data_IF_366941564915
#
_entry.id   IF_366941564915
#
_cell.length_a   1.000
_cell.length_b   1.000
_cell.length_c   1.000
_cell.angle_alpha   90.00
_cell.angle_beta   90.00
_cell.angle_gamma   90.00
#
_symmetry.space_group_name_H-M   'P 1'
#
loop_
_entity.id
_entity.type
_entity.pdbx_description
1 polymer ?
#
# COMPACT_ATOMS: atom_id res chain seq x y z
N UNK A 1 62.32 -5.69 -87.62
CA UNK A 1 62.82 -6.36 -85.95
C UNK A 1 61.71 -5.51 -85.02
N UNK A 2 61.09 -6.90 -84.52
CA UNK A 2 61.45 -8.65 -84.27
C UNK A 2 60.29 -9.24 -83.01
N UNK A 3 60.28 -10.16 -83.06
CA UNK A 3 59.18 -11.53 -83.09
C UNK A 3 59.26 -11.14 -81.61
N UNK A 4 58.27 -11.27 -80.61
CA UNK A 4 58.12 -12.47 -79.33
C UNK A 4 56.73 -12.38 -79.25
N UNK A 5 56.10 -14.23 -79.32
CA UNK A 5 54.85 -14.41 -78.99
C UNK A 5 54.74 -15.12 -77.65
N UNK A 6 55.03 -15.22 -76.80
CA UNK A 6 55.10 -15.29 -75.43
C UNK A 6 54.07 -14.86 -74.31
N UNK A 7 53.99 -13.27 -74.03
CA UNK A 7 52.95 -12.69 -73.53
C UNK A 7 51.21 -13.45 -73.33
N UNK A 8 50.83 -14.05 -74.53
CA UNK A 8 49.36 -13.97 -74.60
C UNK A 8 49.23 -15.47 -74.18
N UNK A 9 50.23 -16.20 -74.01
CA UNK A 9 49.41 -17.68 -73.24
C UNK A 9 49.46 -17.48 -71.79
N UNK A 10 50.27 -16.32 -70.94
CA UNK A 10 50.67 -16.13 -69.71
C UNK A 10 49.49 -15.54 -69.12
N UNK A 11 48.75 -14.47 -70.09
CA UNK A 11 47.55 -13.40 -69.88
C UNK A 11 46.33 -14.53 -69.35
N UNK A 12 46.06 -15.61 -70.20
CA UNK A 12 44.92 -16.44 -69.91
C UNK A 12 44.30 -17.28 -69.31
N UNK A 13 46.11 -17.38 -68.31
CA UNK A 13 45.71 -18.55 -66.93
C UNK A 13 45.52 -17.59 -65.67
N UNK A 14 45.87 -16.09 -65.99
CA UNK A 14 45.63 -14.71 -64.71
C UNK A 14 44.75 -14.51 -64.71
N UNK A 15 43.16 -14.92 -65.79
CA UNK A 15 41.96 -14.54 -66.00
C UNK A 15 40.88 -15.84 -64.81
N UNK A 16 41.53 -16.32 -64.73
CA UNK A 16 40.99 -17.73 -64.25
C UNK A 16 40.47 -17.99 -62.76
N UNK A 17 41.86 -17.32 -61.78
CA UNK A 17 41.50 -17.24 -60.51
C UNK A 17 40.95 -16.22 -59.64
N UNK A 18 40.05 -15.58 -60.17
CA UNK A 18 39.22 -14.32 -59.72
C UNK A 18 37.96 -15.14 -58.69
N UNK A 19 38.50 -15.40 -57.91
CA UNK A 19 37.77 -15.95 -57.00
C UNK A 19 36.12 -14.72 -56.38
N UNK A 20 34.88 -15.08 -56.57
CA UNK A 20 34.22 -14.21 -56.23
C UNK A 20 34.13 -13.77 -54.94
N UNK A 21 34.43 -13.34 -54.75
CA UNK A 21 34.40 -12.41 -53.13
C UNK A 21 33.01 -11.92 -52.72
N UNK A 22 32.07 -13.41 -52.80
CA UNK A 22 31.26 -12.87 -51.70
C UNK A 22 31.39 -11.87 -50.39
N UNK A 23 31.17 -11.08 -50.56
CA UNK A 23 31.36 -9.94 -49.34
C UNK A 23 30.07 -9.85 -49.12
N UNK A 24 29.58 -11.05 -47.58
CA UNK A 24 28.60 -11.08 -46.86
C UNK A 24 28.87 -9.74 -45.96
N UNK A 25 27.92 -9.14 -46.93
CA UNK A 25 27.36 -7.37 -46.24
C UNK A 25 26.44 -7.90 -45.48
N UNK A 26 26.40 -8.35 -44.22
CA UNK A 26 26.13 -8.40 -42.68
C UNK A 26 25.34 -7.24 -42.45
N UNK A 27 24.20 -6.89 -43.08
CA UNK A 27 23.13 -5.70 -42.83
C UNK A 27 23.27 -6.00 -40.99
N UNK A 28 24.38 -4.22 -41.04
CA UNK A 28 24.27 -3.95 -39.30
C UNK A 28 22.61 -3.52 -39.14
N UNK A 29 21.43 -3.42 -39.88
CA UNK A 29 20.24 -3.40 -39.72
C UNK A 29 19.51 -4.52 -38.38
N UNK A 30 20.18 -5.88 -38.90
CA UNK A 30 19.51 -6.95 -38.08
C UNK A 30 19.57 -6.75 -36.51
N UNK A 31 21.04 -6.46 -36.32
CA UNK A 31 21.66 -6.52 -34.76
C UNK A 31 21.07 -5.10 -34.31
N UNK A 32 21.18 -4.00 -34.95
CA UNK A 32 20.39 -2.77 -34.47
C UNK A 32 19.04 -2.59 -34.64
N UNK A 33 18.20 -3.94 -34.86
CA UNK A 33 17.03 -3.89 -34.34
C UNK A 33 16.63 -4.92 -32.83
N UNK A 34 17.45 -5.71 -33.08
CA UNK A 34 17.94 -6.62 -31.64
C UNK A 34 18.16 -5.99 -30.64
N UNK A 35 19.25 -4.93 -30.85
CA UNK A 35 19.88 -4.03 -29.38
C UNK A 35 18.69 -3.47 -28.87
N UNK A 36 18.07 -2.59 -30.47
CA UNK A 36 16.59 -1.75 -30.25
C UNK A 36 15.69 -2.33 -28.81
N UNK A 37 15.32 -4.05 -29.59
CA UNK A 37 14.21 -4.44 -28.78
C UNK A 37 14.64 -4.83 -27.48
N UNK A 38 16.35 -5.01 -26.97
CA UNK A 38 16.54 -5.20 -25.84
C UNK A 38 16.30 -4.35 -24.85
N UNK A 39 16.92 -2.66 -25.75
CA UNK A 39 16.78 -1.61 -25.12
C UNK A 39 15.28 -1.10 -24.68
N UNK A 40 14.20 -1.54 -25.36
CA UNK A 40 12.93 -1.44 -25.18
C UNK A 40 12.25 -2.33 -24.60
N UNK A 41 12.52 -3.36 -23.95
CA UNK A 41 12.15 -4.41 -23.23
C UNK A 41 12.86 -4.02 -21.87
N UNK A 42 14.13 -4.14 -22.06
CA UNK A 42 14.58 -3.29 -20.60
C UNK A 42 14.23 -2.36 -20.06
N UNK A 43 13.55 -1.34 -20.70
CA UNK A 43 13.54 -0.22 -20.21
C UNK A 43 11.92 0.21 -19.85
N UNK A 44 10.70 -0.94 -21.04
CA UNK A 44 10.05 -1.31 -20.06
C UNK A 44 9.77 -2.03 -18.77
N UNK A 45 10.78 -2.90 -18.75
CA UNK A 45 11.05 -3.51 -17.16
C UNK A 45 11.33 -3.15 -15.91
N UNK A 46 12.42 -2.05 -16.55
CA UNK A 46 12.81 -0.82 -15.51
C UNK A 46 11.54 -0.07 -15.04
N UNK A 47 10.67 0.75 -15.97
CA UNK A 47 9.10 1.35 -15.50
C UNK A 47 8.31 0.62 -15.17
N UNK A 48 7.97 -0.55 -15.23
CA UNK A 48 7.01 -1.79 -14.45
C UNK A 48 7.71 -1.93 -13.25
N UNK A 49 9.39 -1.72 -13.00
CA UNK A 49 10.12 -2.40 -11.79
C UNK A 49 9.77 -0.62 -10.57
N UNK A 50 9.67 0.52 -11.88
CA UNK A 50 9.46 1.77 -10.62
C UNK A 50 8.31 1.77 -10.57
N UNK A 51 7.32 1.79 -11.17
CA UNK A 51 5.69 1.74 -10.96
C UNK A 51 4.79 0.48 -9.97
N UNK A 52 5.84 -0.02 -9.34
CA UNK A 52 5.91 -1.07 -8.16
C UNK A 52 5.80 -0.32 -6.84
N UNK A 53 5.13 0.49 -6.50
CA UNK A 53 5.25 1.18 -5.38
C UNK A 53 6.06 0.43 -4.20
N UNK A 54 7.10 1.04 -3.58
CA UNK A 54 7.89 0.83 -2.48
C UNK A 54 6.98 -0.11 -1.76
N UNK A 55 7.37 -1.28 -1.63
CA UNK A 55 6.50 -2.79 -0.55
C UNK A 55 6.48 -2.25 0.87
N UNK A 56 6.80 -1.67 1.17
CA UNK A 56 7.50 -1.16 2.69
C UNK A 56 7.68 0.34 3.00
N UNK A 57 6.95 1.49 2.15
CA UNK A 57 7.17 2.58 2.89
C UNK A 57 5.78 2.85 3.54
N UNK A 58 5.42 2.86 4.46
CA UNK A 58 4.44 2.76 5.35
C UNK A 58 2.94 3.91 4.68
N UNK A 59 1.93 3.68 5.48
CA UNK A 59 0.91 4.44 5.01
C UNK A 59 1.19 6.11 5.70
N UNK A 60 1.00 7.20 4.98
CA UNK A 60 0.46 8.51 5.86
C UNK A 60 -0.75 9.24 5.49
N UNK A 61 -1.47 10.18 6.26
CA UNK A 61 -2.60 10.87 6.18
C UNK A 61 -2.80 11.13 5.17
N UNK A 62 -2.07 11.00 3.63
CA UNK A 62 -2.62 11.89 2.43
C UNK A 62 -2.65 10.23 1.45
N UNK A 63 -2.16 8.87 2.35
CA UNK A 63 -2.42 8.01 1.40
C UNK A 63 -4.09 7.38 1.60
N UNK A 64 -4.04 7.06 -0.15
CA UNK A 64 -5.52 6.27 0.20
C UNK A 64 -5.16 4.37 -0.21
N UNK A 65 -5.56 3.52 0.63
CA UNK A 65 -4.83 2.37 0.17
C UNK A 65 -6.31 1.36 0.49
N UNK A 66 -5.56 0.10 -0.30
CA UNK A 66 -7.01 -0.57 -0.04
C UNK A 66 -6.72 -1.93 -0.01
N UNK A 67 -7.35 -2.86 0.56
CA UNK A 67 -6.94 -3.90 1.00
C UNK A 67 -8.13 -4.88 0.95
N UNK A 68 -8.14 -5.83 0.13
CA UNK A 68 -8.86 -7.25 0.73
C UNK A 68 -9.25 -7.42 1.75
N UNK A 69 -10.47 -8.21 2.36
CA UNK A 69 -10.19 -9.02 3.57
C UNK A 69 -11.42 -10.05 3.55
N UNK A 70 -11.23 -10.93 3.90
CA UNK A 70 -11.80 -12.44 4.02
C UNK A 70 -12.24 -12.68 5.41
N UNK A 71 -13.02 -13.24 6.47
CA UNK A 71 -13.37 -14.28 7.03
C UNK A 71 -13.76 -15.62 6.73
N UNK A 72 -12.74 -16.85 6.89
CA UNK A 72 -12.94 -18.07 6.57
C UNK A 72 -12.73 -19.01 7.54
N UNK A 73 -14.41 -19.65 7.69
CA UNK A 73 -14.58 -20.73 9.30
C UNK A 73 -15.38 -21.79 8.03
N UNK A 74 -14.14 -22.55 8.77
CA UNK A 74 -14.64 -24.06 8.08
C UNK A 74 -13.77 -24.36 6.45
N UNK A 75 -15.02 -24.28 5.36
CA UNK A 75 -15.53 -24.33 4.67
C UNK A 75 -15.68 -23.53 3.99
N UNK A 76 -16.43 -22.43 4.34
CA UNK A 76 -17.13 -20.62 3.80
C UNK A 76 -16.43 -19.86 4.29
N UNK A 77 -16.45 -18.85 2.93
CA UNK A 77 -16.32 -17.81 3.99
C UNK A 77 -17.47 -17.04 4.35
N UNK A 78 -17.40 -16.26 5.37
CA UNK A 78 -18.44 -15.47 6.34
C UNK A 78 -18.25 -14.32 5.37
N UNK A 79 -19.80 -13.80 6.00
CA UNK A 79 -20.46 -12.72 5.41
C UNK A 79 -19.05 -11.28 5.51
N UNK A 80 -19.49 -10.33 4.32
CA UNK A 80 -18.52 -9.34 4.85
C UNK A 80 -18.76 -7.77 6.46
N UNK A 81 -17.76 -7.58 7.19
CA UNK A 81 -18.40 -6.81 8.20
C UNK A 81 -19.34 -5.68 7.30
N UNK A 82 -20.40 -5.94 8.76
CA UNK A 82 -21.31 -5.05 7.99
C UNK A 82 -20.66 -3.27 8.68
N UNK A 83 -21.75 -2.42 8.35
CA UNK A 83 -21.83 -1.09 8.76
C UNK A 83 -20.24 -0.33 8.22
N UNK A 84 -20.63 0.72 7.33
CA UNK A 84 -19.46 1.38 7.12
C UNK A 84 -18.68 2.55 8.00
N UNK A 85 -18.88 2.54 9.50
CA UNK A 85 -18.73 3.17 10.51
C UNK A 85 -18.71 4.63 10.29
N UNK A 86 -18.84 5.60 9.22
CA UNK A 86 -19.09 6.62 8.83
C UNK A 86 -19.93 7.60 9.44
N UNK A 87 -21.30 6.67 10.27
CA UNK A 87 -22.30 7.44 10.56
C UNK A 87 -22.07 8.46 11.69
N UNK A 88 -22.81 9.65 11.06
CA UNK A 88 -22.92 10.78 11.64
C UNK A 88 -23.69 10.91 12.77
N UNK A 89 -23.68 11.90 14.29
CA UNK A 89 -25.19 12.75 14.70
C UNK A 89 -25.52 13.56 14.17
N UNK A 90 -26.96 13.96 14.58
CA UNK A 90 -27.41 14.80 14.33
C UNK A 90 -26.59 16.26 14.49
N UNK A 91 -25.79 16.50 15.22
CA UNK A 91 -24.50 17.57 15.39
C UNK A 91 -23.62 17.31 14.28
N UNK A 92 -23.74 16.50 13.52
CA UNK A 92 -22.92 16.05 12.21
C UNK A 92 -21.48 15.57 12.55
N UNK A 93 -21.18 14.88 13.99
CA UNK A 93 -20.16 14.18 14.61
C UNK A 93 -20.10 12.87 13.98
N UNK A 94 -19.03 11.87 13.57
CA UNK A 94 -18.93 10.68 13.31
C UNK A 94 -18.92 10.04 15.20
N UNK A 95 -19.75 9.16 14.89
CA UNK A 95 -20.32 8.38 15.98
C UNK A 95 -19.24 7.79 16.59
N UNK A 96 -18.67 6.52 15.41
CA UNK A 96 -17.75 5.57 16.19
C UNK A 96 -16.99 6.45 15.81
N UNK A 97 -16.27 5.88 17.77
CA UNK A 97 -14.52 6.76 18.29
C UNK A 97 -13.80 6.08 16.88
N UNK A 98 -13.73 4.93 17.11
CA UNK A 98 -12.31 4.28 16.51
C UNK A 98 -12.09 5.07 14.74
N UNK A 99 -13.08 4.64 14.17
CA UNK A 99 -13.31 5.50 13.01
C UNK A 99 -12.69 6.99 13.02
N UNK A 100 -13.18 7.62 13.89
CA UNK A 100 -12.91 9.03 13.88
C UNK A 100 -11.18 9.38 14.04
N UNK A 101 -11.05 8.46 14.76
CA UNK A 101 -9.26 8.75 15.15
C UNK A 101 -8.54 8.15 13.93
N UNK A 102 -9.03 7.06 13.36
CA UNK A 102 -8.36 6.34 12.65
C UNK A 102 -8.51 6.54 10.90
N UNK A 103 -9.23 6.61 10.39
CA UNK A 103 -10.19 6.87 9.05
C UNK A 103 -9.96 5.24 8.52
N UNK A 104 -9.87 4.22 9.56
CA UNK A 104 -10.25 3.34 8.59
C UNK A 104 -11.27 2.27 8.71
N UNK A 105 -11.72 1.61 7.62
CA UNK A 105 -13.27 1.31 7.74
C UNK A 105 -13.37 0.26 6.27
N UNK A 106 -14.93 -0.39 6.42
CA UNK A 106 -15.08 -0.88 5.23
C UNK A 106 -16.24 -0.58 4.20
N UNK A 107 -17.16 -0.50 3.23
CA UNK A 107 -18.27 -0.13 2.67
C UNK A 107 -18.35 -1.45 2.48
N UNK A 108 -19.00 -2.51 3.39
CA UNK A 108 -19.52 -4.04 3.51
C UNK A 108 -19.21 -4.66 1.89
N UNK A 109 -17.89 -4.35 1.61
CA UNK A 109 -17.61 -4.65 0.18
C UNK A 109 -16.45 -5.71 0.17
N UNK A 110 -15.93 -6.84 1.57
CA UNK A 110 -15.05 -7.15 1.78
C UNK A 110 -13.22 -6.33 1.48
N UNK A 111 -13.74 -4.77 1.60
CA UNK A 111 -12.78 -4.11 1.37
C UNK A 111 -12.59 -3.31 2.32
N UNK A 112 -11.09 -3.10 3.13
CA UNK A 112 -10.44 -2.22 4.20
C UNK A 112 -10.12 -1.08 3.14
N UNK A 113 -10.98 -0.07 3.38
CA UNK A 113 -10.44 1.27 2.98
C UNK A 113 -9.72 2.20 4.12
N UNK A 114 -8.35 2.02 3.73
CA UNK A 114 -7.07 2.64 4.92
C UNK A 114 -7.07 4.37 4.27
N UNK A 115 -7.69 4.68 5.03
CA UNK A 115 -7.54 6.76 4.73
C UNK A 115 -6.88 7.30 6.19
N UNK A 116 -5.93 7.17 6.64
CA UNK A 116 -5.30 7.64 7.87
C UNK A 116 -5.34 8.81 8.15
N UNK A 117 -5.94 9.67 9.00
CA UNK A 117 -6.75 10.57 9.72
C UNK A 117 -5.41 10.87 10.51
N UNK A 118 -4.58 10.62 11.61
CA UNK A 118 -3.99 10.42 12.71
C UNK A 118 -2.58 9.42 12.53
N UNK A 119 -1.65 9.53 13.52
CA UNK A 119 -0.72 8.77 13.46
C UNK A 119 -1.24 7.42 13.73
N UNK A 120 -2.48 7.33 14.54
CA UNK A 120 -2.62 5.83 14.91
C UNK A 120 -3.24 5.22 14.02
N UNK A 121 -2.91 5.08 12.98
CA UNK A 121 -3.18 4.38 11.52
C UNK A 121 -2.02 4.29 10.94
N UNK A 122 -0.54 5.03 11.00
CA UNK A 122 -0.05 5.02 9.75
C UNK A 122 1.50 4.82 10.28
N UNK A 123 2.21 4.46 9.58
CA UNK A 123 3.69 3.75 9.98
C UNK A 123 3.89 2.55 10.66
N UNK A 124 4.26 2.77 11.76
CA UNK A 124 4.14 0.89 12.15
C UNK A 124 2.86 0.59 12.96
N UNK A 125 2.20 1.42 12.58
CA UNK A 125 0.63 1.41 13.25
C UNK A 125 -0.25 1.01 12.18
N UNK A 126 0.08 0.61 11.17
CA UNK A 126 -0.83 0.48 10.33
C UNK A 126 -1.27 -1.25 10.52
N UNK A 127 -1.88 -1.82 10.91
CA UNK A 127 -2.05 -2.93 11.35
C UNK A 127 -3.60 -3.46 11.23
N UNK A 128 -3.28 -4.95 11.20
CA UNK A 128 -4.99 -5.31 10.84
C UNK A 128 -5.79 -5.11 12.11
N UNK A 129 -5.30 -5.31 13.09
CA UNK A 129 -6.03 -4.65 14.90
C UNK A 129 -6.72 -3.65 14.67
N UNK A 130 -6.03 -2.52 14.13
CA UNK A 130 -6.47 -0.78 13.96
C UNK A 130 -8.06 -1.39 13.20
N UNK A 131 -8.42 -2.37 12.12
CA UNK A 131 -9.29 -2.25 11.23
C UNK A 131 -10.29 -2.88 12.00
N UNK A 132 -9.77 -4.32 12.66
CA UNK A 132 -10.35 -4.67 13.46
C UNK A 132 -11.31 -4.29 14.68
N UNK A 133 -10.30 -3.54 15.35
CA UNK A 133 -11.16 -2.81 16.40
C UNK A 133 -12.20 -1.71 15.83
N UNK A 134 -12.10 -1.28 15.03
CA UNK A 134 -12.83 0.00 14.07
C UNK A 134 -14.72 -1.07 14.58
N UNK A 135 -14.66 -2.70 14.02
CA UNK A 135 -15.69 -3.68 14.09
C UNK A 135 -16.02 -4.31 15.54
N UNK A 136 -15.20 -3.54 16.74
CA UNK A 136 -15.11 -4.25 17.85
C UNK A 136 -14.48 -5.98 17.95
N UNK A 137 -14.27 -6.58 16.50
CA UNK A 137 -13.70 -8.10 16.29
C UNK A 137 -12.40 -8.65 17.81
N UNK A 138 -13.02 -9.07 18.32
CA UNK A 138 -11.83 -9.22 19.03
C UNK A 138 -10.36 -10.82 18.86
N UNK A 139 -9.57 -10.65 18.04
CA UNK A 139 -8.88 -11.39 17.59
C UNK A 139 -7.54 -11.84 18.47
N UNK A 140 -7.42 -12.82 19.19
CA UNK A 140 -6.15 -13.43 20.02
C UNK A 140 -6.08 -14.32 18.92
N UNK A 141 -5.06 -14.55 20.25
CA UNK A 141 -4.08 -16.18 19.33
C UNK A 141 -4.63 -17.36 19.33
N UNK A 142 -5.86 -17.74 20.17
CA UNK A 142 -6.43 -18.86 19.75
C UNK A 142 -8.07 -18.75 20.24
N UNK A 143 -8.49 -17.42 19.83
CA UNK A 143 -9.73 -16.91 19.43
C UNK A 143 -10.40 -15.62 18.33
N UNK A 144 -11.22 -16.00 18.02
CA UNK A 144 -11.73 -14.94 16.82
C UNK A 144 -13.13 -14.55 17.65
N UNK A 145 -13.92 -13.63 18.15
CA UNK A 145 -15.08 -13.23 18.87
C UNK A 145 -15.46 -12.31 18.00
N UNK A 146 -16.79 -12.35 17.48
CA UNK A 146 -17.52 -10.89 16.45
C UNK A 146 -18.63 -10.52 17.64
N UNK A 147 -18.49 -9.20 17.61
CA UNK A 147 -19.95 -8.71 18.19
C UNK A 147 -20.96 -8.85 17.56
N UNK A 148 -21.98 -8.47 18.27
CA UNK A 148 -23.76 -8.65 18.16
C UNK A 148 -23.70 -8.24 16.98
N UNK A 149 -23.51 -7.09 16.50
CA UNK A 149 -23.59 -6.54 15.22
C UNK A 149 -23.01 -7.28 14.11
N UNK A 150 -22.18 -8.30 14.27
CA UNK A 150 -21.28 -8.85 13.16
C UNK A 150 -21.68 -10.43 13.10
N UNK A 151 -22.86 -10.92 14.19
CA UNK A 151 -23.15 -11.65 14.25
C UNK A 151 -23.01 -13.38 15.53
N UNK A 152 -22.15 -12.13 15.96
CA UNK A 152 -21.70 -13.19 17.78
C UNK A 152 -21.26 -14.63 17.79
N UNK A 153 -20.51 -14.72 16.59
CA UNK A 153 -19.64 -16.03 16.62
C UNK A 153 -18.43 -16.25 16.86
N UNK A 154 -18.68 -17.30 17.95
CA UNK A 154 -17.07 -17.34 18.18
C UNK A 154 -16.38 -18.38 17.92
N UNK A 155 -15.10 -18.26 17.98
CA UNK A 155 -14.11 -19.52 16.76
C UNK A 155 -12.84 -19.81 17.87
N UNK A 156 -13.07 -20.44 18.37
CA UNK A 156 -12.03 -20.79 19.94
C UNK A 156 -11.06 -22.03 18.96
N UNK A 157 -9.99 -22.32 19.49
CA UNK A 157 -8.93 -23.33 18.80
C UNK A 157 -9.54 -24.86 20.42
N UNK A 158 -9.13 -25.85 19.78
CA UNK A 158 -9.64 -26.90 21.08
C UNK A 158 -11.23 -27.20 21.28
N UNK A 159 -12.03 -26.10 20.61
CA UNK A 159 -13.65 -25.46 21.18
C UNK A 159 -14.31 -26.30 20.46
N UNK A 160 -14.17 -24.98 19.28
CA UNK A 160 -14.80 -25.19 18.14
C UNK A 160 -14.29 -26.56 17.09
N UNK A 161 -15.25 -27.17 16.47
CA UNK A 161 -14.66 -28.03 15.42
C UNK A 161 -15.35 -27.83 14.19
N UNK A 162 -14.09 -27.59 13.32
CA UNK A 162 -14.43 -27.73 11.80
C UNK A 162 -15.22 -29.56 10.98
N UNK A 163 -15.21 -29.80 9.83
CA UNK A 163 -15.62 -30.88 9.34
C UNK A 163 -14.29 -30.69 8.10
N UNK A 164 -13.65 -31.87 8.16
CA UNK A 164 -12.10 -32.10 7.17
C UNK A 164 -12.84 -32.39 6.07
N UNK A 165 -12.02 -32.56 4.76
CA UNK A 165 -11.99 -32.44 3.63
C UNK A 165 -12.67 -34.37 3.79
N UNK A 166 -12.36 -35.25 4.62
CA UNK A 166 -12.82 -36.66 4.82
C UNK A 166 -14.33 -36.77 5.60
N UNK A 167 -14.46 -35.74 5.88
CA UNK A 167 -16.04 -35.82 6.92
C UNK A 167 -16.04 -35.94 8.50
N UNK A 168 -15.00 -35.80 8.38
CA UNK A 168 -14.17 -36.07 10.00
C UNK A 168 -14.27 -34.75 11.23
N UNK A 169 -14.91 -34.64 12.48
CA UNK A 169 -14.63 -33.83 12.91
C UNK A 169 -13.17 -33.45 13.33
N UNK A 170 -12.97 -32.32 13.05
CA UNK A 170 -11.53 -31.91 13.84
C UNK A 170 -11.34 -30.23 14.10
N UNK A 171 -10.63 -30.30 15.02
CA UNK A 171 -10.21 -28.91 15.43
C UNK A 171 -10.03 -27.59 14.52
N UNK A 172 -10.16 -26.98 14.76
CA UNK A 172 -10.17 -25.81 14.00
C UNK A 172 -8.54 -24.97 14.10
N UNK A 173 -7.77 -24.09 13.77
CA UNK A 173 -6.58 -23.26 14.02
C UNK A 173 -7.21 -21.96 13.30
N UNK A 174 -6.28 -21.29 13.95
CA UNK A 174 -6.57 -19.66 13.40
C UNK A 174 -5.70 -18.76 12.79
N UNK A 175 -5.67 -18.57 11.37
CA UNK A 175 -4.42 -18.61 10.58
C UNK A 175 -4.95 -17.40 9.37
N UNK A 176 -4.10 -16.33 9.62
CA UNK A 176 -4.05 -15.17 8.53
C UNK A 176 -2.97 -15.52 7.77
N UNK A 177 -3.45 -15.44 6.05
CA UNK A 177 -2.47 -15.38 5.02
C UNK A 177 -2.77 -14.01 4.81
N UNK A 178 -1.76 -13.13 4.86
CA UNK A 178 -1.42 -11.42 4.54
C UNK A 178 -0.77 -11.73 3.00
N UNK A 179 -1.58 -11.39 1.52
CA UNK A 179 -0.81 -11.29 0.49
C UNK A 179 -0.65 -10.40 0.28
N UNK A 180 0.80 -10.23 -0.44
CA UNK A 180 1.81 -8.92 -1.06
C UNK A 180 0.76 -8.22 -1.90
N UNK A 181 -0.49 -9.20 -2.59
CA UNK A 181 -0.93 -8.45 -3.78
C UNK A 181 -2.48 -9.58 -3.72
N UNK A 182 -3.40 -8.39 -4.34
CA UNK A 182 -5.04 -9.14 -4.70
C UNK A 182 -4.72 -9.87 -5.87
N UNK A 183 -4.10 -10.02 -6.67
CA UNK A 183 -4.05 -11.07 -7.91
C UNK A 183 -3.03 -11.77 -7.77
N UNK A 184 -2.29 -12.30 -7.01
CA UNK A 184 -1.24 -12.87 -6.57
C UNK A 184 -1.63 -13.69 -5.34
N UNK A 185 -2.01 -14.99 -5.55
CA UNK A 185 -2.80 -15.78 -4.84
C UNK A 185 -1.24 -17.09 -3.93
N UNK A 186 -0.23 -17.02 -4.73
CA UNK A 186 0.83 -17.83 -4.24
C UNK A 186 2.16 -16.76 -3.62
N UNK A 187 1.61 -15.48 -3.29
CA UNK A 187 2.56 -14.33 -2.82
C UNK A 187 2.07 -13.97 -1.23
N UNK A 188 2.27 -14.81 -0.54
CA UNK A 188 1.47 -14.48 0.99
C UNK A 188 2.90 -14.72 1.94
N UNK A 189 2.34 -14.29 3.43
CA UNK A 189 3.22 -14.67 4.57
C UNK A 189 1.66 -15.27 5.72
N UNK A 190 2.20 -16.29 5.96
CA UNK A 190 1.25 -17.01 7.38
C UNK A 190 1.79 -16.64 8.82
N UNK A 191 0.56 -15.97 8.69
CA UNK A 191 0.38 -15.64 10.49
C UNK A 191 0.21 -16.63 11.08
N UNK A 192 0.69 -17.24 12.61
CA UNK A 192 -0.33 -18.03 13.39
C UNK A 192 -0.21 -17.45 14.55
N UNK A 193 0.18 -16.50 14.91
CA UNK A 193 -0.33 -15.88 16.56
C UNK A 193 0.37 -14.29 15.37
N UNK A 194 0.03 -13.18 17.10
CA UNK A 194 0.25 -12.27 16.83
C UNK A 194 -0.80 -10.91 15.72
N UNK A 195 -1.95 -11.97 15.59
CA UNK A 195 -2.86 -11.80 14.39
C UNK A 195 -3.24 -10.22 14.25
N UNK A 196 -3.45 -9.46 15.52
CA UNK A 196 -3.59 -8.23 15.45
C UNK A 196 -2.08 -7.17 14.89
N UNK A 197 -1.15 -7.30 14.91
CA UNK A 197 0.05 -7.21 14.55
C UNK A 197 0.44 -7.43 12.84
N UNK A 198 -0.71 -8.20 12.73
CA UNK A 198 0.00 -8.27 11.08
C UNK A 198 -0.02 -6.83 9.96
N UNK A 199 1.19 -5.84 9.50
CA UNK A 199 1.04 -4.65 8.77
C UNK A 199 0.53 -4.76 7.39
N UNK A 200 -0.16 -4.02 7.61
CA UNK A 200 -0.32 -3.24 6.10
C UNK A 200 0.68 -2.55 5.64
N UNK A 201 1.47 -2.93 4.27
CA UNK A 201 2.88 -2.43 3.97
C UNK A 201 2.85 -2.17 2.84
N UNK A 202 1.90 -1.70 1.98
CA UNK A 202 1.47 -0.97 0.52
C UNK A 202 -0.25 -1.24 0.44
N UNK A 203 -0.57 -0.88 -0.76
CA UNK A 203 -1.87 -0.60 -1.44
C UNK A 203 -1.89 -2.34 -2.02
N UNK A 204 -3.00 -2.38 -2.26
CA UNK A 204 -3.57 -3.59 -2.90
C UNK A 204 -3.44 -4.97 -2.02
N UNK A 205 -3.10 -5.00 -1.09
CA UNK A 205 -3.00 -5.74 -0.44
C UNK A 205 -4.34 -7.33 -0.48
N UNK A 206 -4.18 -8.45 0.50
CA UNK A 206 -4.95 -9.46 0.58
C UNK A 206 -5.08 -9.36 1.94
N UNK A 207 -6.26 -9.97 3.14
CA UNK A 207 -6.06 -10.68 3.74
C UNK A 207 -7.16 -11.91 4.26
N UNK A 208 -6.67 -13.27 4.24
CA UNK A 208 -7.34 -14.30 4.73
C UNK A 208 -7.35 -14.63 6.27
N UNK A 209 -8.41 -14.25 6.55
CA UNK A 209 -8.46 -14.14 8.50
C UNK A 209 -9.33 -15.68 8.25
N UNK A 210 -8.15 -17.12 8.73
CA UNK A 210 -9.24 -17.86 8.79
C UNK A 210 -9.23 -18.90 9.94
N UNK A 211 -10.20 -19.28 10.48
CA UNK A 211 -10.54 -20.34 11.53
C UNK A 211 -10.94 -22.19 10.49
N UNK A 212 -10.20 -22.53 10.50
CA UNK A 212 -10.11 -24.30 9.80
C UNK A 212 -9.52 -25.29 10.00
N UNK A 213 -9.59 -26.67 9.55
CA UNK A 213 -9.12 -27.08 9.79
C UNK A 213 -7.30 -27.19 9.90
N UNK A 214 -6.34 -27.75 10.25
CA UNK A 214 -4.80 -27.38 9.87
C UNK A 214 -4.59 -27.23 8.85
N UNK A 215 -3.61 -26.21 8.17
CA UNK A 215 -3.09 -26.16 6.93
C UNK A 215 -4.07 -26.06 5.62
N UNK A 216 -5.12 -25.85 5.92
CA UNK A 216 -5.90 -25.20 5.02
C UNK A 216 -5.86 -23.55 4.51
N UNK A 217 -5.82 -23.51 3.31
CA UNK A 217 -5.77 -21.84 2.54
C UNK A 217 -6.45 -21.80 1.91
N UNK A 218 -7.81 -20.97 1.67
CA UNK A 218 -8.43 -20.69 1.07
C UNK A 218 -8.70 -20.01 0.19
N UNK A 219 -7.32 -19.36 -0.05
CA UNK A 219 -6.66 -18.67 -0.90
C UNK A 219 -6.83 -16.98 -0.96
N UNK A 220 -7.10 -16.11 -2.11
CA UNK A 220 -7.51 -14.72 -1.89
C UNK A 220 -9.01 -14.28 -1.45
N UNK A 221 -9.23 -13.84 -0.42
CA UNK A 221 -10.68 -13.07 -0.59
C UNK A 221 -11.51 -12.86 -1.43
N UNK A 222 -13.17 -13.11 -1.30
CA UNK A 222 -13.54 -13.25 -3.00
C UNK A 222 -13.60 -11.18 -3.32
N UNK A 223 -13.52 -10.41 -2.53
CA UNK A 223 -12.86 -8.99 -2.79
C UNK A 223 -11.97 -9.05 -3.36
N UNK A 224 -11.10 -10.04 -3.56
CA UNK A 224 -10.03 -9.57 -3.97
C UNK A 224 -10.15 -9.35 -5.49
N UNK A 225 -10.99 -9.86 -6.30
CA UNK A 225 -10.97 -9.83 -7.80
C UNK A 225 -11.62 -8.07 -8.10
N UNK A 226 -12.10 -7.48 -7.30
CA UNK A 226 -12.74 -6.02 -7.34
C UNK A 226 -12.15 -4.91 -6.77
N UNK A 227 -10.96 -5.21 -6.28
CA UNK A 227 -10.35 -4.43 -5.23
C UNK A 227 -9.78 -3.15 -6.04
N UNK A 228 -9.38 -3.47 -7.42
CA UNK A 228 -9.27 -2.50 -8.45
C UNK A 228 -10.65 -1.21 -8.48
N UNK A 229 -11.64 -1.55 -8.91
CA UNK A 229 -13.14 -1.33 -9.00
C UNK A 229 -13.40 -0.62 -7.96
N UNK A 230 -13.69 -1.58 -6.60
CA UNK A 230 -14.34 -0.43 -5.22
C UNK A 230 -12.83 0.62 -4.91
N UNK A 231 -11.54 -0.61 -5.02
CA UNK A 231 -10.52 1.32 -4.42
C UNK A 231 -10.87 2.54 -5.65
N UNK A 232 -11.16 2.29 -6.79
CA UNK A 232 -11.51 3.87 -7.99
C UNK A 232 -12.51 4.28 -7.41
N UNK A 233 -13.91 3.30 -7.22
CA UNK A 233 -15.31 4.18 -6.47
C UNK A 233 -14.75 5.19 -5.54
N UNK A 234 -13.89 4.54 -4.27
CA UNK A 234 -13.75 5.45 -3.14
C UNK A 234 -12.84 6.41 -3.28
N UNK A 235 -11.70 6.70 -4.14
CA UNK A 235 -10.76 7.77 -4.66
C UNK A 235 -11.85 9.00 -5.02
N UNK A 236 -12.98 9.15 -4.93
CA UNK A 236 -13.80 10.29 -4.96
C UNK A 236 -14.29 11.12 -4.03
N UNK A 237 -13.42 12.04 -3.57
CA UNK A 237 -13.77 12.92 -2.27
C UNK A 237 -14.47 12.39 -0.81
N UNK A 238 -13.50 11.93 -0.06
CA UNK A 238 -13.63 11.73 1.29
C UNK A 238 -15.01 13.13 1.76
N UNK A 239 -16.00 13.08 2.06
CA UNK A 239 -16.50 14.10 2.71
C UNK A 239 -16.13 14.75 4.08
N UNK A 240 -14.76 14.67 3.90
CA UNK A 240 -14.12 16.02 4.90
C UNK A 240 -14.22 17.30 4.09
N UNK A 241 -15.01 18.01 4.46
CA UNK A 241 -15.21 19.59 4.19
C UNK A 241 -13.75 20.01 4.89
N UNK A 242 -12.56 19.66 3.90
CA UNK A 242 -11.51 20.87 4.70
C UNK A 242 -11.87 22.39 4.68
N UNK A 243 -12.25 22.39 5.91
CA UNK A 243 -12.42 24.28 5.93
C UNK A 243 -11.48 25.03 6.14
N UNK A 244 -11.34 24.99 4.26
CA UNK A 244 -10.71 26.42 4.04
C UNK A 244 -11.32 27.66 4.13
N UNK A 245 -10.83 27.99 4.86
CA UNK A 245 -11.53 29.33 5.35
C UNK A 245 -11.07 30.16 4.04
N UNK A 246 -12.06 30.54 3.27
CA UNK A 246 -12.05 31.35 2.05
C UNK A 246 -11.09 32.52 2.36
N UNK A 247 -9.93 32.73 1.60
CA UNK A 247 -9.03 33.89 1.35
C UNK A 247 -7.98 33.65 1.85
N UNK A 248 -7.38 32.45 2.27
CA UNK A 248 -5.81 32.08 2.30
C UNK A 248 -5.23 31.34 1.15
N UNK A 249 -4.07 32.45 0.59
CA UNK A 249 -3.59 32.16 -0.31
C UNK A 249 -2.14 31.25 -0.01
N UNK A 250 -1.80 30.03 -0.20
CA UNK A 250 -0.54 29.37 0.32
C UNK A 250 0.29 29.50 -0.40
N UNK A 251 1.59 30.29 -0.34
CA UNK A 251 2.48 30.16 -0.76
C UNK A 251 3.21 28.56 -0.17
N UNK A 252 3.82 27.95 -0.49
CA UNK A 252 4.59 26.61 -0.85
C UNK A 252 5.73 26.69 0.38
N UNK A 253 5.66 26.06 1.54
CA UNK A 253 6.64 26.05 2.34
C UNK A 253 6.98 27.12 3.55
N UNK A 254 5.64 27.72 4.23
CA UNK A 254 5.40 28.46 5.61
C UNK A 254 4.75 27.11 6.48
N UNK A 255 5.81 27.05 7.46
CA UNK A 255 4.98 26.21 8.65
C UNK A 255 4.19 27.59 9.83
N UNK A 256 2.57 27.09 10.20
CA UNK A 256 2.08 27.89 10.69
C UNK A 256 1.76 27.86 12.03
N UNK A 257 2.80 28.32 12.78
CA UNK A 257 2.26 28.08 14.48
C UNK A 257 1.36 28.33 14.89
N UNK A 258 0.56 27.82 15.75
CA UNK A 258 -0.80 27.74 16.38
C UNK A 258 -0.40 28.83 17.45
N UNK A 259 -1.92 29.67 17.73
CA UNK A 259 -2.01 30.72 18.29
C UNK A 259 -1.32 32.08 17.86
N UNK A 260 -1.08 32.58 17.03
CA UNK A 260 -0.71 33.83 17.05
C UNK A 260 -1.63 34.76 16.29
N UNK A 261 -2.87 35.79 16.70
CA UNK A 261 -3.79 37.08 16.27
C UNK A 261 -3.24 37.61 15.26
N UNK A 262 -2.86 37.79 13.95
CA UNK A 262 -2.64 39.14 12.80
C UNK A 262 -3.89 39.84 13.14
N UNK A 263 -3.82 41.31 13.52
CA UNK A 263 -4.71 41.87 12.55
C UNK A 263 -4.27 42.32 11.58
N UNK A 264 -5.32 42.12 10.18
CA UNK A 264 -4.89 42.58 9.34
C UNK A 264 -4.11 44.20 8.80
N UNK A 265 -2.99 44.65 7.99
CA UNK A 265 -2.40 45.73 8.02
C UNK A 265 -0.87 46.34 8.57
N UNK A 266 -0.16 45.03 9.75
CA UNK A 266 0.72 45.72 9.60
C UNK A 266 1.70 44.81 9.03
N UNK A 267 2.75 45.03 8.60
CA UNK A 267 4.09 44.49 8.26
C UNK A 267 5.10 44.58 9.07
N UNK A 268 5.43 43.51 9.88
CA UNK A 268 6.38 43.46 10.79
C UNK A 268 7.52 42.79 9.92
N UNK A 269 8.71 43.17 10.32
CA UNK A 269 9.75 43.38 9.77
C UNK A 269 11.01 42.44 10.91
N UNK A 270 11.62 41.03 10.33
CA UNK A 270 12.07 40.28 11.48
C UNK A 270 13.01 41.07 12.16
N UNK A 271 12.81 41.07 13.43
CA UNK A 271 13.81 41.55 14.49
C UNK A 271 14.93 40.32 14.60
N UNK A 272 15.91 40.69 14.17
CA UNK A 272 17.43 39.34 14.67
C UNK A 272 17.41 39.73 16.02
N UNK A 273 17.38 38.83 16.77
CA UNK A 273 17.51 38.72 18.12
C UNK A 273 18.86 38.50 18.58
N UNK A 274 19.49 39.52 18.98
CA UNK A 274 20.99 39.47 19.51
C UNK A 274 20.28 38.77 21.20
N UNK A 275 21.65 37.35 21.58
CA UNK A 275 21.24 37.26 22.83
C UNK A 275 22.15 38.60 23.98
N UNK A 276 21.35 39.00 24.55
CA UNK A 276 22.36 39.50 25.91
C UNK A 276 21.69 39.28 27.24
N UNK A 277 22.38 38.76 28.04
CA UNK A 277 22.49 38.50 29.59
C UNK A 277 22.65 39.17 30.30
N UNK A 278 21.53 39.47 31.38
CA UNK A 278 22.09 40.65 32.67
C UNK A 278 21.17 39.90 33.59
N UNK A 279 22.55 39.57 34.49
CA UNK A 279 22.46 39.40 35.97
C UNK A 279 22.39 40.80 36.74
N UNK A 280 21.54 41.09 37.64
CA UNK A 280 21.58 41.26 38.87
C UNK A 280 20.70 41.44 40.07
N UNK A 281 20.62 40.56 41.60
CA UNK A 281 20.65 41.07 42.77
C UNK A 281 19.72 42.22 43.19
N UNK A 282 18.87 41.29 44.53
CA UNK A 282 18.40 42.04 45.79
C UNK A 282 18.21 43.21 45.89
N UNK A 283 17.83 43.96 46.97
CA UNK A 283 16.72 43.41 47.98
C UNK A 283 16.08 44.75 48.47
N UNK A 284 15.39 44.43 50.09
CA UNK A 284 13.85 45.23 50.02
C UNK A 284 13.60 45.83 51.14
N UNK A 285 11.96 46.38 50.98
CA UNK A 285 11.29 46.65 51.76
C UNK A 285 10.20 46.70 52.25
N UNK A 286 9.77 46.99 53.90
CA UNK A 286 8.30 46.73 54.41
C UNK A 286 7.07 48.09 54.53
N UNK A 287 5.98 46.57 54.77
CA UNK A 287 4.92 46.93 55.16
C UNK A 287 4.41 48.51 55.37
N UNK A 288 2.88 48.54 55.57
CA UNK A 288 2.23 48.93 56.12
C UNK A 288 0.77 49.46 55.79
N UNK A 289 -0.51 49.07 56.08
CA UNK A 289 -1.71 49.49 55.75
C UNK A 289 -2.98 48.91 55.74
#
# INVERSE_FOLDING_TARGET
>A
MGKASSSKKVARLAQKGKGRKVRFQGGTLFPALVVGLAVAGTALIIYSRESIPNLNTPPTVEDHWHASYGFYACDEWLPDLAGNKEEQSTDGQLVNNEFRRTGIHSHEDGVIHWHPFSSESTGRNAKLGVFLDVYGIKFGNDKLEMPADQGSAVYEEGTTKCTDKDGKSVDGELVVYAFNAYDTPTDFTTYITNFTDVRLKQDGMAFAIVFAPAGENPGLPPSAASLPELGAADGGTTGQTSTTIAGATTVPGATTIAGASTVPGVTTVPSTATSSTVVDTSEPTTTAG
#
